data_IF_663631462819
#
_entry.id   IF_663631462819
#
_cell.length_a   1.000
_cell.length_b   1.000
_cell.length_c   1.000
_cell.angle_alpha   90.00
_cell.angle_beta   90.00
_cell.angle_gamma   90.00
#
_symmetry.space_group_name_H-M   'P 1'
#
loop_
_entity.id
_entity.type
_entity.pdbx_description
1 polymer ?
#
# COMPACT_ATOMS: atom_id res chain seq x y z
N UNK A 1 -18.64 3.91 86.08
CA UNK A 1 -18.78 3.17 84.68
C UNK A 1 -17.43 2.22 85.03
N UNK A 2 -16.39 2.59 85.50
CA UNK A 2 -15.20 1.39 85.47
C UNK A 2 -15.35 -0.13 86.18
N UNK A 3 -16.27 0.50 87.36
CA UNK A 3 -16.61 -0.69 88.49
C UNK A 3 -17.50 -1.99 87.56
N UNK A 4 -18.32 -1.25 86.95
CA UNK A 4 -19.11 -2.05 86.09
C UNK A 4 -18.50 -2.56 84.95
N UNK A 5 -17.37 -2.22 84.31
CA UNK A 5 -17.15 -3.18 82.78
C UNK A 5 -16.22 -4.39 83.31
N UNK A 6 -15.26 -3.77 84.88
CA UNK A 6 -14.99 -5.37 85.54
C UNK A 6 -15.45 -6.19 86.29
N UNK A 7 -16.75 -5.93 86.34
CA UNK A 7 -17.99 -6.87 87.17
C UNK A 7 -18.02 -7.94 85.67
N UNK A 8 -18.47 -7.19 84.85
CA UNK A 8 -18.86 -8.05 83.34
C UNK A 8 -17.25 -8.76 82.70
N UNK A 9 -16.62 -8.02 82.94
CA UNK A 9 -14.67 -8.70 82.23
C UNK A 9 -15.26 -9.95 83.30
N UNK A 10 -15.13 -9.70 84.63
CA UNK A 10 -14.51 -10.97 84.85
C UNK A 10 -15.58 -12.16 84.86
N UNK A 11 -17.31 -11.59 84.49
CA UNK A 11 -17.80 -12.65 84.33
C UNK A 11 -18.20 -12.97 82.92
N UNK A 12 -17.47 -12.74 82.06
CA UNK A 12 -17.17 -13.20 80.48
C UNK A 12 -15.54 -13.97 80.75
N UNK A 13 -14.79 -13.78 81.69
CA UNK A 13 -13.57 -14.20 82.52
C UNK A 13 -14.17 -15.86 82.81
N UNK A 14 -14.70 -15.95 83.65
CA UNK A 14 -15.38 -17.33 84.04
C UNK A 14 -16.01 -18.11 83.55
N UNK A 15 -17.10 -17.31 82.54
CA UNK A 15 -17.61 -18.16 81.17
C UNK A 15 -16.34 -19.09 80.38
N UNK A 16 -15.65 -18.02 80.25
CA UNK A 16 -14.48 -18.72 79.38
C UNK A 16 -13.37 -19.70 79.98
N UNK A 17 -13.14 -19.51 81.31
CA UNK A 17 -12.41 -20.73 82.15
C UNK A 17 -14.00 -21.87 82.13
N UNK A 18 -14.98 -21.45 82.59
CA UNK A 18 -15.86 -23.17 82.34
C UNK A 18 -15.75 -23.34 80.89
N UNK A 19 -15.68 -22.86 80.02
CA UNK A 19 -15.99 -23.82 78.75
C UNK A 19 -14.50 -23.82 78.16
N UNK A 20 -13.12 -23.79 78.34
CA UNK A 20 -11.99 -24.07 78.45
C UNK A 20 -11.58 -25.25 79.63
N UNK A 21 -12.76 -25.41 80.59
CA UNK A 21 -12.23 -26.49 81.24
C UNK A 21 -13.23 -27.70 80.48
N UNK A 22 -14.13 -27.59 79.96
CA UNK A 22 -15.35 -28.24 79.34
C UNK A 22 -14.66 -28.70 77.96
N UNK A 23 -13.97 -27.86 77.45
CA UNK A 23 -12.95 -28.85 76.14
C UNK A 23 -12.02 -29.49 76.82
N UNK A 24 -10.78 -29.15 77.65
CA UNK A 24 -10.22 -29.55 78.38
C UNK A 24 -10.12 -31.43 78.97
N UNK A 25 -11.99 -31.14 79.73
CA UNK A 25 -12.39 -32.23 80.14
C UNK A 25 -13.19 -33.03 79.20
N UNK A 26 -13.17 -32.80 78.20
CA UNK A 26 -13.78 -33.66 77.05
C UNK A 26 -12.99 -35.00 76.81
N UNK A 27 -13.81 -36.08 76.42
CA UNK A 27 -13.14 -37.58 76.05
C UNK A 27 -12.48 -37.82 75.15
N UNK A 28 -12.65 -36.35 74.44
CA UNK A 28 -11.53 -36.00 73.03
C UNK A 28 -10.58 -35.67 73.75
N UNK A 29 -10.33 -34.85 74.29
CA UNK A 29 -9.27 -34.12 75.04
C UNK A 29 -8.36 -35.19 75.74
N UNK A 30 -9.35 -36.10 76.70
CA UNK A 30 -8.43 -36.86 77.64
C UNK A 30 -7.74 -38.02 76.45
N UNK A 31 -8.42 -38.38 75.14
CA UNK A 31 -7.70 -39.07 74.75
C UNK A 31 -6.83 -39.15 74.14
N UNK A 32 -6.81 -37.65 73.54
CA UNK A 32 -5.16 -36.62 72.77
C UNK A 32 -4.27 -36.72 73.66
N UNK A 33 -4.51 -36.36 75.07
CA UNK A 33 -3.39 -36.14 76.14
C UNK A 33 -2.82 -37.39 76.48
N UNK A 34 -3.70 -38.48 76.54
CA UNK A 34 -3.19 -40.09 77.05
C UNK A 34 -2.04 -40.50 76.37
N UNK A 35 -1.97 -40.45 74.62
CA UNK A 35 -1.45 -40.56 73.61
C UNK A 35 0.06 -39.84 73.36
N UNK A 36 -0.21 -38.09 73.70
CA UNK A 36 0.83 -37.43 74.09
C UNK A 36 1.94 -37.99 74.74
N UNK A 37 1.66 -39.02 75.75
CA UNK A 37 2.44 -39.19 77.13
C UNK A 37 3.73 -39.91 76.94
N UNK A 38 3.32 -41.38 75.50
CA UNK A 38 4.28 -42.05 75.21
C UNK A 38 5.39 -41.60 74.67
N UNK A 39 5.68 -40.39 74.53
CA UNK A 39 6.95 -39.31 73.62
C UNK A 39 7.86 -39.21 74.35
N UNK A 40 8.38 -39.93 76.06
CA UNK A 40 9.35 -39.46 76.33
C UNK A 40 10.90 -40.61 76.10
N UNK A 41 11.50 -39.74 75.40
CA UNK A 41 12.83 -40.02 74.79
C UNK A 41 13.89 -40.40 75.86
N UNK A 42 14.05 -41.26 76.45
CA UNK A 42 15.67 -41.65 77.14
C UNK A 42 15.94 -41.37 76.83
N UNK A 43 17.24 -40.31 77.47
CA UNK A 43 18.89 -39.86 76.99
C UNK A 43 19.66 -40.70 77.69
N UNK A 44 20.11 -41.74 77.36
CA UNK A 44 20.77 -42.32 78.00
C UNK A 44 22.56 -41.52 78.15
N UNK A 45 22.88 -40.81 79.01
CA UNK A 45 24.06 -40.09 78.97
C UNK A 45 25.66 -41.26 78.73
N UNK A 46 26.24 -41.38 77.84
CA UNK A 46 27.19 -42.01 77.78
C UNK A 46 28.31 -41.40 78.23
N UNK A 47 29.41 -42.45 79.03
CA UNK A 47 30.41 -42.47 79.37
C UNK A 47 31.63 -41.87 78.44
N UNK A 48 31.96 -40.79 78.82
CA UNK A 48 33.44 -40.41 78.13
C UNK A 48 34.66 -41.10 78.69
N UNK A 49 34.66 -42.59 77.91
CA UNK A 49 36.01 -43.03 78.11
C UNK A 49 35.85 -44.20 76.69
N UNK A 50 36.07 -43.50 76.17
CA UNK A 50 36.66 -43.78 74.81
C UNK A 50 38.02 -44.10 74.63
N UNK A 51 38.69 -44.95 74.15
CA UNK A 51 40.09 -45.10 74.11
C UNK A 51 40.87 -44.48 72.42
N UNK A 52 41.35 -43.54 72.16
CA UNK A 52 41.60 -43.28 70.86
C UNK A 52 41.30 -43.60 69.50
N UNK A 53 41.50 -45.33 69.75
CA UNK A 53 40.88 -46.12 68.78
C UNK A 53 38.92 -46.26 68.35
N UNK A 54 38.60 -45.93 69.59
CA UNK A 54 37.15 -46.27 68.98
C UNK A 54 36.24 -44.69 68.20
N UNK A 55 37.13 -43.43 69.11
CA UNK A 55 37.13 -42.13 68.20
C UNK A 55 37.04 -42.18 66.91
N UNK A 56 38.16 -42.68 66.46
CA UNK A 56 39.13 -42.93 64.94
C UNK A 56 38.00 -43.78 64.21
N UNK A 57 37.64 -44.94 64.79
CA UNK A 57 36.48 -45.84 64.22
C UNK A 57 35.07 -45.56 64.16
N UNK A 58 34.61 -44.75 64.94
CA UNK A 58 33.73 -43.55 64.85
C UNK A 58 33.72 -42.65 63.86
N UNK A 59 34.79 -42.07 63.56
CA UNK A 59 35.07 -41.17 62.57
C UNK A 59 35.19 -41.83 60.55
N UNK A 60 35.72 -42.58 61.01
CA UNK A 60 35.77 -43.54 59.62
C UNK A 60 34.61 -44.08 59.34
N UNK A 61 33.92 -44.56 60.23
CA UNK A 61 32.19 -45.10 59.86
C UNK A 61 31.65 -44.10 59.20
N UNK A 62 31.42 -43.26 59.65
CA UNK A 62 30.81 -41.67 59.32
C UNK A 62 31.50 -40.87 57.86
N UNK A 63 32.83 -40.99 57.80
CA UNK A 63 33.07 -40.60 56.44
C UNK A 63 33.04 -41.63 55.68
N UNK A 64 32.95 -42.89 56.05
CA UNK A 64 32.98 -43.95 54.60
C UNK A 64 31.49 -43.72 54.25
N UNK A 65 30.29 -43.78 55.45
CA UNK A 65 28.44 -43.28 54.66
C UNK A 65 28.52 -42.31 54.21
N UNK A 66 29.28 -41.02 54.66
CA UNK A 66 29.22 -39.99 53.22
C UNK A 66 29.61 -40.53 52.02
N UNK A 67 31.27 -40.76 52.32
CA UNK A 67 31.68 -41.26 50.79
C UNK A 67 30.98 -42.06 49.76
N UNK A 68 29.83 -43.29 50.90
CA UNK A 68 28.92 -44.55 50.16
C UNK A 68 27.71 -43.29 49.55
N UNK A 69 27.24 -42.38 50.24
CA UNK A 69 25.85 -41.78 50.55
C UNK A 69 26.11 -40.89 49.17
N UNK A 70 27.36 -40.19 48.82
CA UNK A 70 27.63 -39.41 47.94
C UNK A 70 28.42 -39.67 46.72
N UNK A 71 29.22 -40.81 46.71
CA UNK A 71 29.95 -41.42 46.17
C UNK A 71 30.91 -40.72 45.48
N UNK A 72 31.44 -40.04 46.45
CA UNK A 72 33.06 -39.31 46.23
C UNK A 72 33.80 -40.04 46.81
N UNK A 73 34.76 -40.08 45.52
CA UNK A 73 36.21 -40.69 45.40
C UNK A 73 37.32 -40.45 46.68
N UNK A 74 37.06 -38.95 46.40
CA UNK A 74 37.82 -37.71 47.24
C UNK A 74 37.75 -38.05 48.55
N UNK A 75 36.37 -38.13 49.46
CA UNK A 75 36.00 -38.62 50.83
C UNK A 75 36.30 -39.57 50.91
N UNK A 76 36.03 -40.90 50.27
CA UNK A 76 36.73 -42.29 50.49
C UNK A 76 38.23 -42.44 50.66
N UNK A 77 38.69 -41.52 49.97
CA UNK A 77 40.22 -41.53 49.98
C UNK A 77 40.78 -40.79 51.59
N UNK A 78 40.33 -39.92 52.52
CA UNK A 78 40.04 -39.50 53.40
C UNK A 78 39.91 -39.95 54.39
N UNK A 79 38.79 -40.89 54.39
CA UNK A 79 38.07 -41.77 54.98
C UNK A 79 39.46 -42.76 55.66
N UNK A 80 39.84 -43.50 54.03
CA UNK A 80 41.23 -44.62 54.19
C UNK A 80 42.44 -43.92 55.29
N UNK A 81 42.95 -42.99 54.94
CA UNK A 81 43.53 -42.39 55.80
C UNK A 81 43.52 -41.46 57.27
N UNK A 82 41.88 -41.38 57.52
CA UNK A 82 41.25 -41.22 59.44
C UNK A 82 41.74 -42.89 59.56
N UNK A 83 41.67 -44.20 58.91
CA UNK A 83 41.98 -45.14 59.35
C UNK A 83 43.50 -46.12 59.38
N UNK A 84 44.41 -44.94 58.65
CA UNK A 84 45.66 -45.69 58.92
C UNK A 84 46.46 -44.78 59.22
N UNK A 85 46.01 -43.86 60.47
CA UNK A 85 46.67 -42.57 60.87
C UNK A 85 47.24 -43.11 62.50
N UNK A 86 47.76 -42.37 62.85
CA UNK A 86 48.72 -43.14 64.12
C UNK A 86 47.87 -42.21 65.21
N UNK A 87 47.39 -42.32 66.34
CA UNK A 87 46.70 -41.92 67.04
C UNK A 87 46.77 -40.07 67.56
N UNK A 88 45.72 -39.63 68.00
CA UNK A 88 45.74 -38.42 68.12
C UNK A 88 45.88 -37.14 67.05
N UNK A 89 46.08 -37.18 66.23
CA UNK A 89 46.38 -36.16 65.67
C UNK A 89 45.82 -36.38 63.76
N UNK A 90 44.50 -35.69 64.00
CA UNK A 90 43.41 -35.43 62.88
C UNK A 90 44.21 -34.17 61.28
N UNK A 91 45.19 -33.69 61.96
CA UNK A 91 45.58 -32.42 61.39
C UNK A 91 45.59 -32.49 59.64
N UNK A 92 46.20 -34.08 59.40
CA UNK A 92 46.37 -34.14 57.98
C UNK A 92 44.88 -34.31 57.10
N UNK A 93 43.91 -35.03 57.73
CA UNK A 93 42.32 -35.24 57.74
C UNK A 93 41.71 -33.75 57.95
N UNK A 94 42.25 -32.86 58.52
CA UNK A 94 40.98 -31.64 58.36
C UNK A 94 41.70 -30.43 57.60
N UNK A 95 43.07 -30.66 57.40
CA UNK A 95 43.87 -30.18 55.65
C UNK A 95 43.24 -30.67 54.92
N UNK A 96 43.12 -31.61 54.47
CA UNK A 96 42.67 -32.56 53.44
C UNK A 96 40.90 -32.06 53.01
N UNK A 97 40.11 -32.10 54.20
CA UNK A 97 38.46 -31.86 54.31
C UNK A 97 39.02 -29.73 53.75
N UNK A 98 39.58 -29.03 54.27
CA UNK A 98 40.48 -27.84 54.21
C UNK A 98 40.14 -27.71 52.64
N UNK A 99 41.20 -28.06 52.21
CA UNK A 99 41.36 -28.22 50.41
C UNK A 99 40.37 -28.39 49.87
N UNK A 100 39.35 -29.44 50.02
CA UNK A 100 38.64 -30.10 49.51
C UNK A 100 37.16 -28.85 49.56
N UNK A 101 36.70 -28.13 50.95
CA UNK A 101 36.19 -26.82 50.94
C UNK A 101 36.85 -25.92 50.19
N UNK A 102 38.02 -25.42 49.83
CA UNK A 102 38.53 -24.24 49.48
C UNK A 102 38.23 -24.83 47.31
N UNK A 103 38.72 -26.10 47.10
CA UNK A 103 38.44 -26.24 46.19
C UNK A 103 37.31 -26.25 45.53
N UNK A 104 36.07 -26.91 46.24
CA UNK A 104 34.57 -26.15 45.96
C UNK A 104 34.04 -24.75 46.02
N UNK A 105 34.56 -24.35 47.04
CA UNK A 105 34.38 -22.86 46.80
C UNK A 105 34.79 -22.34 45.59
N UNK A 106 36.06 -22.56 44.99
CA UNK A 106 36.37 -21.77 43.33
C UNK A 106 35.70 -22.51 42.83
N UNK A 107 35.34 -23.69 42.42
CA UNK A 107 33.99 -24.38 41.51
C UNK A 107 32.89 -23.94 41.07
N UNK A 108 32.83 -23.80 42.70
CA UNK A 108 30.86 -23.09 43.02
C UNK A 108 31.30 -21.31 42.30
N UNK A 109 32.33 -20.62 42.42
CA UNK A 109 32.48 -19.15 41.80
C UNK A 109 32.87 -19.59 40.12
N UNK A 110 33.47 -20.19 39.70
CA UNK A 110 33.60 -20.51 37.81
C UNK A 110 32.29 -21.02 37.22
N UNK A 111 31.62 -22.04 38.48
CA UNK A 111 30.39 -22.44 37.66
C UNK A 111 29.09 -21.25 37.75
N UNK A 112 29.28 -20.44 38.65
CA UNK A 112 28.64 -18.99 39.24
C UNK A 112 28.61 -18.17 37.74
N UNK A 113 30.16 -18.07 36.85
CA UNK A 113 30.76 -16.73 36.30
C UNK A 113 30.17 -17.97 34.75
N UNK A 114 30.37 -18.56 34.51
CA UNK A 114 29.97 -19.53 33.53
C UNK A 114 28.49 -19.40 33.62
N UNK A 115 27.78 -19.68 33.90
CA UNK A 115 26.05 -19.56 33.95
C UNK A 115 26.04 -18.35 34.02
N UNK A 116 26.15 -16.90 34.08
CA UNK A 116 26.04 -15.77 34.11
C UNK A 116 26.77 -15.35 32.85
N UNK A 117 27.79 -16.14 32.42
CA UNK A 117 28.41 -15.66 30.99
C UNK A 117 27.36 -16.45 29.78
N UNK A 118 26.56 -17.08 29.92
CA UNK A 118 25.54 -18.36 29.45
C UNK A 118 24.58 -17.05 29.53
N UNK A 119 23.87 -17.45 30.25
CA UNK A 119 22.51 -16.23 30.11
C UNK A 119 22.62 -15.12 30.19
N UNK A 120 23.87 -14.20 30.44
CA UNK A 120 24.23 -12.88 29.42
C UNK A 120 24.27 -13.34 27.86
N UNK A 121 24.74 -14.52 27.48
CA UNK A 121 25.13 -14.34 26.14
C UNK A 121 23.64 -14.97 25.26
N UNK A 122 22.71 -15.90 26.26
CA UNK A 122 21.70 -16.22 25.49
C UNK A 122 20.47 -14.82 25.31
N UNK A 123 20.35 -14.00 26.18
CA UNK A 123 19.72 -12.88 26.30
C UNK A 123 20.20 -12.00 25.62
N UNK A 124 21.33 -11.63 25.39
CA UNK A 124 22.38 -11.02 24.22
C UNK A 124 21.41 -11.23 22.82
N UNK A 125 21.53 -13.06 22.51
CA UNK A 125 20.88 -13.39 21.17
C UNK A 125 20.00 -13.40 21.30
N UNK A 126 19.19 -13.68 22.38
CA UNK A 126 17.79 -13.31 21.98
C UNK A 126 17.05 -11.94 21.49
N UNK A 127 18.08 -10.85 22.25
CA UNK A 127 17.69 -9.49 21.63
C UNK A 127 17.96 -9.13 20.18
N UNK A 128 19.16 -9.95 20.00
CA UNK A 128 19.42 -9.27 18.23
C UNK A 128 18.71 -9.95 17.50
N UNK A 129 18.29 -11.19 18.12
CA UNK A 129 16.98 -12.29 17.07
C UNK A 129 16.08 -11.54 16.94
N UNK A 130 15.24 -10.80 17.79
CA UNK A 130 14.18 -9.39 18.25
C UNK A 130 14.53 -8.80 17.23
N UNK A 131 15.68 -7.52 17.44
CA UNK A 131 16.07 -6.86 16.68
C UNK A 131 16.21 -6.97 15.12
N UNK A 132 16.44 -8.13 14.96
CA UNK A 132 17.05 -8.48 13.29
C UNK A 132 15.45 -8.86 12.90
N UNK A 133 14.29 -9.58 13.51
CA UNK A 133 13.36 -9.85 13.00
C UNK A 133 12.65 -8.89 12.91
N UNK A 134 12.54 -7.55 13.93
CA UNK A 134 11.69 -6.57 13.19
C UNK A 134 12.34 -5.91 12.06
N UNK A 135 13.66 -5.70 12.33
CA UNK A 135 14.17 -5.45 10.85
C UNK A 135 13.94 -5.85 9.26
N UNK A 136 13.68 -7.29 9.33
CA UNK A 136 13.35 -7.74 8.39
C UNK A 136 11.66 -7.64 8.08
N UNK A 137 11.29 -7.72 8.91
CA UNK A 137 9.76 -7.13 8.70
C UNK A 137 9.64 -5.88 8.30
N UNK A 138 10.24 -5.00 8.67
CA UNK A 138 10.22 -3.34 8.22
C UNK A 138 10.70 -3.20 6.75
N UNK A 139 11.58 -4.12 6.41
CA UNK A 139 11.92 -4.21 4.92
C UNK A 139 11.10 -5.35 4.46
N UNK A 140 10.43 -6.07 4.57
CA UNK A 140 9.27 -6.73 3.74
C UNK A 140 8.40 -5.63 3.42
N UNK A 141 7.66 -5.14 4.96
CA UNK A 141 6.97 -4.21 4.31
C UNK A 141 7.18 -3.17 3.57
N UNK A 142 8.52 -2.57 3.28
CA UNK A 142 9.25 -1.51 2.48
C UNK A 142 8.88 -2.56 0.65
N UNK A 143 9.62 -3.52 0.93
CA UNK A 143 9.50 -4.31 -0.27
C UNK A 143 8.02 -4.46 -1.00
N UNK A 144 7.14 -4.82 -0.32
CA UNK A 144 5.67 -5.09 -0.33
C UNK A 144 4.98 -3.10 -1.27
N UNK A 145 5.45 -2.52 -0.49
CA UNK A 145 4.73 -1.00 -0.38
C UNK A 145 5.51 -0.66 -2.11
N UNK A 146 7.00 -1.03 -2.03
CA UNK A 146 7.36 -0.37 -3.56
C UNK A 146 6.99 -1.99 -4.93
N UNK A 147 6.92 -2.68 -4.50
CA UNK A 147 6.26 -3.55 -5.33
C UNK A 147 4.78 -3.51 -5.95
N UNK A 148 3.44 -3.00 -5.16
CA UNK A 148 2.52 -2.41 -5.80
C UNK A 148 2.92 -0.60 -6.41
N UNK A 149 3.85 -0.26 -5.34
CA UNK A 149 3.88 0.87 -6.35
C UNK A 149 4.35 0.99 -8.11
N UNK A 150 5.48 -0.14 -8.22
CA UNK A 150 5.80 -0.46 -9.47
C UNK A 150 4.62 -1.01 -9.96
N UNK A 151 3.68 -1.80 -9.62
CA UNK A 151 2.85 -2.32 -10.26
C UNK A 151 2.12 -1.20 -10.77
N UNK A 152 1.42 0.09 -10.12
CA UNK A 152 1.06 1.15 -10.30
C UNK A 152 1.42 1.77 -11.62
N UNK A 153 2.70 2.11 -11.28
CA UNK A 153 3.26 2.62 -12.35
C UNK A 153 3.40 2.31 -13.57
N UNK A 154 3.95 0.83 -13.62
CA UNK A 154 3.85 -0.05 -14.46
C UNK A 154 2.19 0.54 -15.56
N UNK A 155 1.19 0.05 -14.69
CA UNK A 155 -0.19 0.08 -15.87
C UNK A 155 -0.40 1.60 -15.96
N UNK A 156 0.04 2.92 -15.13
CA UNK A 156 0.01 4.22 -15.55
C UNK A 156 0.89 4.15 -16.96
N UNK A 157 2.52 3.80 -17.28
CA UNK A 157 2.56 3.50 -18.11
C UNK A 157 2.32 2.97 -19.55
N UNK A 158 1.50 2.25 -19.19
CA UNK A 158 0.65 1.42 -20.27
C UNK A 158 -0.74 2.17 -21.02
N UNK A 159 -1.48 2.80 -19.91
CA UNK A 159 -2.25 3.39 -20.23
C UNK A 159 -1.53 5.07 -21.29
N UNK A 160 -0.46 5.27 -20.15
CA UNK A 160 -0.11 6.55 -21.14
C UNK A 160 0.30 6.36 -22.73
N UNK A 161 1.30 4.96 -22.80
CA UNK A 161 1.27 4.68 -24.06
C UNK A 161 0.39 4.33 -25.13
N UNK A 162 -0.75 3.93 -24.54
CA UNK A 162 -2.07 3.92 -25.38
C UNK A 162 -2.37 5.16 -25.74
N UNK A 163 -2.62 5.95 -24.85
CA UNK A 163 -3.14 7.47 -25.16
C UNK A 163 -2.12 8.16 -26.35
N UNK A 164 -1.14 7.91 -26.16
CA UNK A 164 0.21 8.23 -27.07
C UNK A 164 -0.20 7.86 -28.53
N UNK A 165 -0.48 6.71 -28.72
CA UNK A 165 -1.12 5.77 -29.77
C UNK A 165 -1.95 6.33 -30.81
N UNK A 166 -3.33 6.54 -29.89
CA UNK A 166 -4.08 7.15 -30.01
C UNK A 166 -4.65 8.05 -30.48
N UNK A 167 -3.91 8.99 -29.77
CA UNK A 167 -3.52 10.69 -30.49
C UNK A 167 -2.44 10.85 -31.39
N UNK A 168 -1.43 10.06 -31.81
CA UNK A 168 -1.08 10.18 -33.23
C UNK A 168 -1.69 9.35 -34.25
N UNK A 169 -2.75 8.47 -33.52
CA UNK A 169 -3.31 7.95 -35.22
C UNK A 169 -4.63 9.07 -35.43
N UNK A 170 -5.23 9.73 -33.88
CA UNK A 170 -6.36 10.57 -34.66
C UNK A 170 -5.81 11.88 -34.93
N UNK A 171 -4.13 12.22 -34.98
CA UNK A 171 -3.46 13.44 -35.74
C UNK A 171 -3.31 13.06 -37.18
N UNK A 172 -3.07 11.39 -37.37
CA UNK A 172 -2.84 10.89 -38.97
C UNK A 172 -3.52 10.94 -39.67
N UNK A 173 -5.20 10.67 -38.99
CA UNK A 173 -6.66 11.10 -39.48
C UNK A 173 -7.40 12.41 -40.07
N UNK A 174 -6.69 13.29 -38.91
CA UNK A 174 -6.77 14.81 -39.04
C UNK A 174 -6.07 15.25 -40.06
N UNK A 175 -4.83 15.03 -40.58
CA UNK A 175 -4.11 15.27 -41.48
C UNK A 175 -4.38 14.63 -42.68
N UNK A 176 -4.53 13.80 -42.92
CA UNK A 176 -5.68 13.19 -44.05
C UNK A 176 -6.58 13.49 -44.49
N UNK A 177 -7.77 13.80 -43.43
CA UNK A 177 -8.95 14.60 -44.12
C UNK A 177 -9.00 15.94 -44.36
N UNK A 178 -7.44 17.02 -43.42
CA UNK A 178 -7.38 18.13 -43.98
C UNK A 178 -7.00 18.40 -45.56
N UNK A 179 -6.23 17.03 -46.28
CA UNK A 179 -5.41 17.52 -47.26
C UNK A 179 -6.44 16.89 -48.04
N UNK A 180 -7.51 16.08 -48.24
CA UNK A 180 -8.85 15.34 -48.89
C UNK A 180 -9.58 16.82 -49.14
N UNK A 181 -10.28 17.05 -47.63
CA UNK A 181 -11.48 18.73 -47.86
C UNK A 181 -10.75 19.66 -48.51
N UNK A 182 -8.91 20.00 -48.84
CA UNK A 182 -8.24 21.28 -49.46
C UNK A 182 -8.23 20.86 -50.84
N UNK A 183 -7.88 19.59 -50.96
CA UNK A 183 -7.70 18.92 -52.24
C UNK A 183 -9.89 19.22 -53.40
N UNK A 184 -10.63 18.62 -52.52
CA UNK A 184 -11.98 19.01 -52.77
C UNK A 184 -11.93 20.68 -53.24
N UNK A 185 -11.92 21.07 -52.10
CA UNK A 185 -11.79 22.53 -52.34
C UNK A 185 -11.69 23.53 -53.20
N UNK A 186 -9.95 22.91 -53.63
CA UNK A 186 -9.38 23.89 -54.53
C UNK A 186 -9.87 23.24 -55.82
N UNK A 187 -10.42 21.82 -56.30
CA UNK A 187 -11.28 21.54 -57.28
C UNK A 187 -12.55 22.04 -57.74
N UNK A 188 -13.57 22.27 -56.08
CA UNK A 188 -14.50 22.94 -56.56
C UNK A 188 -14.44 24.78 -57.34
N UNK A 189 -13.04 25.04 -56.35
CA UNK A 189 -12.90 26.92 -56.88
C UNK A 189 -12.88 26.88 -58.42
N UNK A 190 -11.75 25.83 -58.57
CA UNK A 190 -11.62 25.90 -60.08
C UNK A 190 -12.43 25.60 -61.02
N UNK A 191 -13.41 24.76 -60.89
CA UNK A 191 -14.77 24.45 -61.53
C UNK A 191 -15.75 25.71 -61.51
N UNK A 192 -15.96 26.59 -60.42
CA UNK A 192 -16.79 27.28 -60.41
C UNK A 192 -15.83 28.47 -61.31
N UNK A 193 -14.38 28.83 -61.32
CA UNK A 193 -13.55 29.60 -61.99
C UNK A 193 -14.20 29.68 -63.11
N UNK A 194 -14.00 28.21 -63.80
CA UNK A 194 -14.22 27.95 -65.86
C UNK A 194 -15.25 27.74 -65.53
N UNK A 195 -16.60 27.71 -64.77
CA UNK A 195 -17.99 27.84 -64.89
C UNK A 195 -18.60 29.72 -65.47
N UNK A 196 -17.49 30.85 -64.38
CA UNK A 196 -17.64 31.75 -64.96
C UNK A 196 -17.45 32.47 -65.99
N UNK A 197 -16.32 31.70 -66.42
CA UNK A 197 -15.78 31.97 -67.27
C UNK A 197 -16.29 31.37 -68.64
N UNK A 198 -16.75 30.12 -69.19
CA UNK A 198 -17.97 29.67 -69.78
C UNK A 198 -19.54 30.86 -69.70
N UNK A 199 -20.12 31.32 -68.60
CA UNK A 199 -20.66 32.46 -68.29
C UNK A 199 -20.88 33.53 -69.19
N UNK A 200 -19.49 34.29 -68.48
CA UNK A 200 -19.00 35.72 -68.98
C UNK A 200 -18.74 35.11 -70.97
N UNK A 201 -18.05 34.17 -71.19
CA UNK A 201 -18.17 34.24 -72.85
C UNK A 201 -19.88 33.63 -73.54
N UNK A 202 -20.88 33.44 -72.88
CA UNK A 202 -22.03 33.02 -73.04
C UNK A 202 -22.63 34.58 -73.22
N UNK A 203 -22.86 35.32 -71.90
CA UNK A 203 -23.28 36.78 -71.83
C UNK A 203 -22.38 37.32 -72.82
N UNK A 204 -21.28 37.36 -73.31
CA UNK A 204 -20.67 38.15 -74.22
C UNK A 204 -21.13 38.19 -75.83
N UNK A 205 -21.20 36.93 -75.97
CA UNK A 205 -21.53 36.42 -77.32
C UNK A 205 -23.31 36.51 -77.26
N UNK A 206 -23.86 36.78 -76.76
CA UNK A 206 -25.99 36.88 -76.28
C UNK A 206 -25.21 38.29 -76.53
N UNK A 207 -24.73 39.14 -75.60
CA UNK A 207 -24.80 41.09 -76.09
C UNK A 207 -24.60 41.32 -77.29
N UNK A 208 -23.57 40.42 -77.91
CA UNK A 208 -23.02 40.90 -79.23
C UNK A 208 -24.12 40.51 -80.71
N UNK A 209 -24.79 39.32 -79.80
CA UNK A 209 -26.22 39.39 -81.27
C UNK A 209 -27.47 40.03 -80.94
N UNK A 210 -27.34 40.47 -79.79
CA UNK A 210 -28.47 41.40 -79.82
C UNK A 210 -28.07 43.07 -80.16
N UNK A 211 -26.88 43.69 -79.57
CA UNK A 211 -26.56 44.60 -80.15
C UNK A 211 -26.28 44.68 -81.27
N UNK A 212 -26.11 43.89 -82.19
CA UNK A 212 -25.28 43.88 -83.76
C UNK A 212 -26.77 43.86 -84.48
N UNK A 213 -27.79 43.16 -83.87
CA UNK A 213 -29.41 43.28 -84.53
C UNK A 213 -29.86 44.69 -84.01
N UNK A 214 -29.41 45.40 -83.32
CA UNK A 214 -30.26 46.81 -82.95
C UNK A 214 -31.52 46.56 -82.09
N UNK A 215 -31.52 45.57 -80.83
CA UNK A 215 -31.84 44.98 -80.08
C UNK A 215 -31.69 46.03 -78.50
N UNK A 216 -32.40 46.70 -77.98
CA UNK A 216 -31.83 47.73 -77.02
C UNK A 216 -31.95 46.72 -75.98
N UNK A 217 -30.68 46.56 -74.61
CA UNK A 217 -30.64 45.28 -73.98
C UNK A 217 -30.92 46.15 -72.71
N UNK A 218 -31.59 47.76 -72.48
CA UNK A 218 -32.19 48.32 -71.68
C UNK A 218 -33.19 47.33 -70.98
N UNK A 219 -33.02 47.35 -69.82
CA UNK A 219 -33.44 46.29 -68.52
C UNK A 219 -34.89 47.21 -68.11
N UNK A 220 -35.91 47.77 -68.70
CA UNK A 220 -36.60 47.83 -68.13
C UNK A 220 -37.64 47.26 -67.14
N UNK A 221 -37.66 47.76 -66.12
CA UNK A 221 -38.03 47.66 -64.98
C UNK A 221 -39.44 47.59 -65.05
N UNK A 222 -40.33 47.09 -65.75
CA UNK A 222 -42.17 47.19 -65.85
C UNK A 222 -42.37 45.88 -65.17
N UNK A 223 -42.92 45.45 -64.11
CA UNK A 223 -43.42 44.62 -63.80
C UNK A 223 -44.89 44.80 -63.94
N UNK A 224 -45.63 43.87 -64.73
CA UNK A 224 -46.89 43.50 -64.58
C UNK A 224 -46.57 41.98 -64.83
N UNK A 225 -46.82 40.83 -63.74
CA UNK A 225 -46.99 39.66 -63.65
C UNK A 225 -48.54 39.71 -64.15
N UNK A 226 -49.40 39.77 -64.81
CA UNK A 226 -50.58 40.37 -64.75
C UNK A 226 -51.53 40.22 -66.47
N UNK A 227 -51.35 39.59 -67.37
CA UNK A 227 -51.78 39.48 -68.31
C UNK A 227 -51.63 38.24 -69.17
N UNK A 228 -52.47 37.31 -69.59
CA UNK A 228 -53.16 36.45 -70.40
C UNK A 228 -52.88 37.28 -71.66
N UNK A 229 -52.09 37.34 -72.14
CA UNK A 229 -51.95 37.55 -74.02
C UNK A 229 -52.17 36.60 -74.61
N UNK A 230 -53.27 36.87 -75.84
CA UNK A 230 -53.66 35.39 -76.67
C UNK A 230 -52.16 35.35 -77.77
N UNK A 231 -51.95 34.35 -77.69
CA UNK A 231 -51.14 33.32 -78.58
C UNK A 231 -50.91 34.60 -79.74
N UNK A 232 -49.51 34.64 -79.80
CA UNK A 232 -48.96 35.42 -80.99
C UNK A 232 -49.58 34.59 -82.41
N UNK A 233 -50.27 34.86 -83.32
CA UNK A 233 -50.73 34.76 -84.44
C UNK A 233 -49.63 34.63 -85.13
N UNK A 234 -49.44 33.54 -86.09
CA UNK A 234 -48.11 33.85 -86.71
C UNK A 234 -47.85 34.23 -87.94
N UNK A 235 -47.16 35.06 -87.88
CA UNK A 235 -46.73 36.20 -89.39
C UNK A 235 -45.50 35.52 -90.22
N UNK A 236 -45.94 34.32 -90.66
CA UNK A 236 -44.43 34.07 -91.62
C UNK A 236 -45.26 35.12 -92.83
N UNK A 237 -44.42 36.43 -92.44
CA UNK A 237 -44.18 37.54 -92.83
C UNK A 237 -42.96 38.00 -93.04
N UNK A 238 -42.63 38.52 -94.47
CA UNK A 238 -41.10 38.53 -95.11
C UNK A 238 -40.05 39.65 -94.33
N UNK A 239 -40.64 39.78 -92.90
CA UNK A 239 -39.35 40.82 -92.41
C UNK A 239 -38.54 40.38 -91.22
N UNK A 240 -37.30 40.87 -91.11
CA UNK A 240 -36.47 40.14 -90.35
C UNK A 240 -36.41 40.08 -89.63
N UNK A 241 -36.48 38.99 -88.88
CA UNK A 241 -37.13 38.23 -87.15
C UNK A 241 -36.07 39.16 -86.20
N UNK A 242 -36.99 39.90 -86.00
CA UNK A 242 -36.70 40.90 -84.55
C UNK A 242 -36.23 40.67 -83.20
N UNK A 243 -36.64 39.02 -83.38
CA UNK A 243 -36.17 38.55 -81.64
C UNK A 243 -37.50 38.82 -80.61
N UNK A 244 -37.40 37.96 -79.78
CA UNK A 244 -38.34 37.86 -78.21
C UNK A 244 -37.66 39.09 -77.48
N UNK A 245 -37.37 40.16 -77.62
CA UNK A 245 -36.90 41.62 -76.96
C UNK A 245 -37.06 41.33 -75.20
N UNK A 246 -38.24 40.90 -74.54
CA UNK A 246 -38.66 40.79 -73.00
C UNK A 246 -38.04 39.95 -72.63
N UNK A 247 -37.72 38.63 -73.45
CA UNK A 247 -37.02 37.55 -72.97
C UNK A 247 -35.76 37.47 -72.89
N UNK A 248 -35.27 37.98 -73.88
CA UNK A 248 -33.55 38.08 -74.20
C UNK A 248 -32.71 38.62 -73.05
N UNK A 249 -33.58 39.93 -72.31
CA UNK A 249 -32.85 41.12 -71.59
C UNK A 249 -32.61 39.76 -70.10
N UNK A 250 -33.84 39.34 -69.76
CA UNK A 250 -34.23 38.48 -68.80
C UNK A 250 -33.37 37.24 -68.69
N UNK A 251 -32.76 36.70 -69.55
CA UNK A 251 -31.83 35.64 -70.28
C UNK A 251 -30.51 36.03 -69.45
N UNK A 252 -30.26 37.30 -70.15
CA UNK A 252 -28.39 37.76 -69.62
C UNK A 252 -28.59 38.54 -68.28
N UNK A 253 -30.01 38.72 -67.55
CA UNK A 253 -30.20 39.15 -66.39
C UNK A 253 -29.43 38.07 -65.25
N UNK A 254 -30.13 37.02 -65.80
CA UNK A 254 -30.30 35.64 -65.18
C UNK A 254 -28.89 35.17 -65.35
N UNK A 255 -28.29 34.66 -66.15
CA UNK A 255 -26.60 34.80 -66.61
C UNK A 255 -25.46 35.44 -65.80
N UNK A 256 -26.02 36.54 -65.71
CA UNK A 256 -25.41 37.51 -64.70
C UNK A 256 -25.69 36.98 -63.22
N UNK A 257 -26.95 36.80 -63.03
CA UNK A 257 -26.68 36.33 -61.64
C UNK A 257 -26.21 35.39 -61.40
N UNK A 258 -26.08 34.70 -61.94
CA UNK A 258 -25.36 32.73 -61.50
C UNK A 258 -24.20 33.19 -61.92
N UNK A 259 -23.69 33.85 -62.35
CA UNK A 259 -22.05 34.32 -62.47
C UNK A 259 -21.41 35.29 -61.11
N UNK A 260 -22.85 35.58 -60.68
CA UNK A 260 -22.59 36.68 -59.39
C UNK A 260 -22.60 35.53 -58.48
N UNK A 261 -23.48 34.41 -58.19
CA UNK A 261 -23.86 33.83 -57.31
C UNK A 261 -22.13 32.59 -57.12
N UNK A 262 -21.48 32.51 -58.33
CA UNK A 262 -20.19 31.50 -58.33
C UNK A 262 -19.23 32.40 -57.52
N UNK A 263 -19.29 33.60 -57.94
CA UNK A 263 -18.24 34.87 -57.36
C UNK A 263 -18.33 34.71 -56.13
N UNK A 264 -19.89 34.75 -55.35
CA UNK A 264 -19.99 34.60 -54.45
C UNK A 264 -19.66 33.77 -53.67
N UNK A 265 -19.91 32.24 -53.95
CA UNK A 265 -19.96 31.13 -53.73
C UNK A 265 -17.81 30.90 -53.57
N UNK A 266 -17.61 31.40 -54.65
CA UNK A 266 -15.60 31.17 -54.39
C UNK A 266 -15.39 32.28 -53.22
N UNK A 267 -16.00 33.17 -52.76
CA UNK A 267 -15.37 34.26 -51.71
C UNK A 267 -15.75 33.22 -50.75
N UNK A 268 -16.80 33.46 -50.19
CA UNK A 268 -17.20 32.17 -49.60
C UNK A 268 -16.52 31.19 -48.95
N UNK A 269 -16.91 29.91 -50.20
CA UNK A 269 -15.55 29.09 -50.08
C UNK A 269 -14.43 29.31 -49.09
N UNK A 270 -14.04 30.43 -49.64
CA UNK A 270 -12.25 30.45 -49.22
C UNK A 270 -12.22 31.46 -48.14
N UNK A 271 -13.14 32.37 -47.45
CA UNK A 271 -12.91 32.37 -46.31
C UNK A 271 -13.80 31.24 -45.15
N UNK A 272 -14.21 30.30 -45.70
CA UNK A 272 -14.72 28.87 -45.04
C UNK A 272 -13.47 28.05 -44.70
N UNK A 273 -12.84 27.88 -46.17
CA UNK A 273 -12.05 27.31 -45.61
C UNK A 273 -10.33 27.44 -45.07
N UNK A 274 -10.08 29.10 -45.14
CA UNK A 274 -9.55 29.61 -44.21
C UNK A 274 -9.53 29.35 -42.60
N UNK A 275 -11.13 29.66 -42.46
CA UNK A 275 -11.40 29.06 -40.85
C UNK A 275 -11.07 27.62 -41.02
N UNK A 276 -11.29 27.20 -41.42
CA UNK A 276 -10.83 25.26 -41.69
C UNK A 276 -9.96 25.24 -41.24
N UNK A 277 -8.81 25.93 -42.22
CA UNK A 277 -7.41 25.67 -41.78
C UNK A 277 -6.83 26.29 -40.45
N UNK A 278 -7.48 27.85 -39.92
CA UNK A 278 -7.19 27.82 -38.85
C UNK A 278 -7.46 26.57 -37.60
N UNK A 279 -8.70 26.26 -37.64
CA UNK A 279 -8.55 25.35 -36.41
C UNK A 279 -7.55 23.74 -36.61
N UNK A 280 -7.80 23.68 -38.00
CA UNK A 280 -6.84 22.56 -37.92
C UNK A 280 -5.43 22.35 -37.66
N UNK A 281 -5.08 23.90 -37.47
CA UNK A 281 -3.61 24.03 -37.27
C UNK A 281 -3.92 24.09 -35.78
N UNK A 282 -4.68 24.79 -34.94
CA UNK A 282 -4.67 24.82 -33.60
C UNK A 282 -5.23 23.25 -32.93
N UNK A 283 -6.16 22.48 -33.61
CA UNK A 283 -5.91 21.39 -33.05
C UNK A 283 -4.85 20.56 -33.34
N UNK A 284 -4.23 20.33 -34.34
CA UNK A 284 -2.72 19.81 -34.44
C UNK A 284 -1.87 20.26 -33.41
N UNK A 285 -1.76 21.83 -33.40
CA UNK A 285 -0.95 22.44 -31.99
C UNK A 285 -1.05 21.56 -30.61
N UNK A 286 -2.71 21.57 -30.55
CA UNK A 286 -2.82 20.96 -29.03
C UNK A 286 -2.88 19.59 -28.80
N UNK A 287 -2.62 18.95 -30.05
CA UNK A 287 -2.51 17.21 -29.91
C UNK A 287 -1.16 17.08 -29.73
N UNK A 288 -0.04 17.86 -30.63
CA UNK A 288 1.03 17.64 -30.54
C UNK A 288 2.21 18.43 -28.88
N UNK A 289 1.39 19.27 -28.43
CA UNK A 289 1.20 19.97 -26.90
C UNK A 289 1.48 18.43 -26.35
N UNK A 290 0.30 17.91 -26.33
CA UNK A 290 -0.52 16.78 -25.36
C UNK A 290 0.70 15.75 -25.71
N UNK A 291 1.39 15.69 -26.93
CA UNK A 291 2.50 14.41 -27.07
C UNK A 291 3.77 15.08 -26.64
N UNK A 292 4.30 16.16 -26.75
CA UNK A 292 5.43 17.01 -25.85
C UNK A 292 5.66 16.95 -24.47
N UNK A 293 4.20 16.68 -23.73
CA UNK A 293 3.77 17.13 -22.13
C UNK A 293 4.54 16.12 -21.35
#
# INVERSE_FOLDING_TARGET
>A
AELAQRTRLRTEELNGIAQAIAILSSPEAAKTFANASTTLLQVSAGALDGTEDESREKAYQKMRSLATRYGSVAIARIASQVRAGSAGHFDEVIAQVDKMIELLRKEEQEDIEQRDWCQGKEGKNKNDMADLNYDIDKATKTVDRLKTEAADLQTKLGAIEGDINATQASMTQLIQLRSQEHADFVQAVKDDSDAMSILNQAIATLSKFYTANGISLALSQSQAIGAVKPRPDTPFESGAYGGRKGESVGIIAILKMVRDDYEKEIQTGRAADGEAQASFERDRQAMQDTLDA
#
